data_IF_557681677061
#
_entry.id   IF_557681677061
#
_cell.length_a   1.000
_cell.length_b   1.000
_cell.length_c   1.000
_cell.angle_alpha   90.00
_cell.angle_beta   90.00
_cell.angle_gamma   90.00
#
_symmetry.space_group_name_H-M   'P 1'
#
loop_
_entity.id
_entity.type
_entity.pdbx_description
1 polymer ?
#
# COMPACT_ATOMS: atom_id res chain seq x y z
N UNK A 1 6.29 -15.18 11.48
CA UNK A 1 5.97 -13.72 10.94
C UNK A 1 5.60 -12.93 12.16
N UNK A 2 6.43 -11.86 12.00
CA UNK A 2 6.17 -10.95 13.53
C UNK A 2 5.46 -9.78 12.97
N UNK A 3 4.33 -9.30 13.97
CA UNK A 3 3.29 -8.08 13.79
C UNK A 3 3.96 -7.15 14.62
N UNK A 4 3.48 -6.02 14.06
CA UNK A 4 3.77 -4.25 14.19
C UNK A 4 2.61 -3.81 14.49
N UNK A 5 2.10 -3.17 15.69
CA UNK A 5 1.36 -1.88 14.80
C UNK A 5 1.58 -0.45 14.57
N UNK A 6 1.12 0.52 13.93
CA UNK A 6 1.19 1.47 13.39
C UNK A 6 0.26 2.50 13.14
N UNK A 7 0.34 3.44 11.85
CA UNK A 7 -0.47 3.96 11.48
C UNK A 7 -0.01 4.29 9.90
N UNK A 8 -0.75 4.41 9.30
CA UNK A 8 -0.63 5.01 7.44
C UNK A 8 0.55 6.60 8.06
N UNK A 9 1.91 6.73 7.49
CA UNK A 9 1.77 8.12 7.20
C UNK A 9 2.30 8.68 6.19
N UNK A 10 2.53 7.97 5.03
CA UNK A 10 2.20 9.16 3.40
C UNK A 10 1.25 7.47 2.81
N UNK A 11 0.52 8.18 2.33
CA UNK A 11 -0.50 7.51 1.06
C UNK A 11 -0.94 8.61 0.21
N UNK A 12 -0.27 7.98 -1.33
CA UNK A 12 -0.20 8.92 -2.36
C UNK A 12 -0.20 7.36 -3.68
N UNK A 13 -1.10 8.32 -4.73
CA UNK A 13 -1.55 7.67 -5.90
C UNK A 13 -0.82 8.66 -7.01
N UNK A 14 -0.29 8.02 -7.25
CA UNK A 14 0.78 8.73 -9.04
C UNK A 14 2.05 7.96 -9.15
N UNK A 15 2.80 8.88 -9.95
CA UNK A 15 4.05 8.34 -10.36
C UNK A 15 5.14 8.56 -9.42
N UNK A 16 5.84 7.61 -8.77
CA UNK A 16 7.26 7.49 -7.92
C UNK A 16 8.30 6.52 -9.08
N UNK A 17 9.24 7.44 -9.60
CA UNK A 17 10.13 7.02 -10.13
C UNK A 17 10.21 6.16 -11.43
N UNK A 18 10.14 5.16 -11.53
CA UNK A 18 9.78 4.10 -12.98
C UNK A 18 8.93 3.62 -12.15
N UNK A 19 8.34 4.18 -11.46
CA UNK A 19 6.78 3.52 -10.71
C UNK A 19 5.45 4.20 -10.97
N UNK A 20 4.15 3.56 -11.36
CA UNK A 20 3.22 4.13 -10.63
C UNK A 20 2.16 3.42 -10.56
N UNK A 21 1.15 4.01 -8.90
CA UNK A 21 0.19 3.40 -8.72
C UNK A 21 0.23 4.16 -7.06
N UNK A 22 -0.53 3.24 -6.01
CA UNK A 22 0.11 3.51 -4.74
C UNK A 22 0.90 3.27 -4.17
N UNK A 23 1.27 4.46 -3.31
CA UNK A 23 2.42 4.24 -2.39
C UNK A 23 2.17 4.62 -0.95
N UNK A 24 2.29 3.26 0.23
CA UNK A 24 2.36 3.45 1.81
C UNK A 24 3.52 3.36 2.22
N UNK A 25 3.20 4.39 3.02
CA UNK A 25 4.40 4.11 4.20
C UNK A 25 3.84 4.73 5.72
N UNK A 26 4.15 3.39 6.46
CA UNK A 26 3.84 2.92 8.04
C UNK A 26 4.67 3.69 9.02
N UNK A 27 4.45 3.88 9.85
CA UNK A 27 4.96 4.66 10.73
C UNK A 27 4.17 3.61 12.50
N UNK A 28 5.72 3.02 12.48
CA UNK A 28 5.77 2.02 13.53
C UNK A 28 5.57 2.48 15.22
N UNK A 29 4.67 1.68 16.34
CA UNK A 29 4.99 1.80 17.76
C UNK A 29 6.18 1.95 17.90
N UNK A 30 7.23 0.83 17.80
CA UNK A 30 8.37 0.48 18.09
C UNK A 30 9.24 1.79 17.60
N UNK A 31 9.10 3.04 16.65
CA UNK A 31 9.57 4.14 16.65
C UNK A 31 10.77 3.50 15.24
N UNK A 32 9.86 2.56 14.69
CA UNK A 32 10.23 2.47 13.22
C UNK A 32 9.71 2.66 12.00
N UNK A 33 9.87 2.45 10.54
CA UNK A 33 9.20 2.46 9.49
C UNK A 33 9.67 2.07 8.61
N UNK A 34 8.22 1.48 7.30
CA UNK A 34 8.30 0.64 6.24
C UNK A 34 7.75 0.89 5.08
N UNK A 35 7.96 0.78 3.98
CA UNK A 35 6.85 0.84 3.10
C UNK A 35 6.60 -0.46 2.29
N UNK A 36 5.09 -0.45 1.73
CA UNK A 36 4.80 -1.61 1.03
C UNK A 36 4.12 -1.21 0.10
N UNK A 37 4.82 -2.47 -1.08
CA UNK A 37 4.46 -2.03 -2.33
C UNK A 37 4.32 -3.13 -3.02
N UNK A 38 3.80 -4.52 -3.20
CA UNK A 38 3.44 -5.48 -3.54
C UNK A 38 2.13 -5.51 -5.02
N UNK A 39 1.31 -5.16 -4.28
CA UNK A 39 0.51 -4.71 -5.37
C UNK A 39 -0.26 -3.42 -5.05
N UNK A 40 0.80 -2.31 -4.99
CA UNK A 40 0.42 -0.84 -4.88
C UNK A 40 1.41 -0.02 -6.43
N UNK A 41 2.17 -0.79 -6.74
CA UNK A 41 3.02 -0.04 -8.18
C UNK A 41 3.10 -1.18 -9.08
N UNK A 42 3.13 -0.77 -10.50
CA UNK A 42 3.34 -1.31 -11.38
C UNK A 42 4.40 -0.31 -12.18
N UNK A 43 5.38 -0.66 -13.09
CA UNK A 43 5.99 0.47 -13.69
C UNK A 43 5.12 0.29 -15.28
N UNK A 44 5.62 1.73 -15.38
CA UNK A 44 4.12 2.11 -16.85
C UNK A 44 5.13 1.79 -17.62
N UNK A 45 6.41 1.71 -17.93
CA UNK A 45 7.80 2.11 -18.92
C UNK A 45 8.52 0.54 -19.22
N UNK A 46 7.28 -0.46 -18.10
CA UNK A 46 8.37 -1.97 -18.71
C UNK A 46 8.12 -2.33 -19.99
N UNK A 47 9.15 -2.14 -21.10
CA UNK A 47 8.75 -3.19 -22.21
C UNK A 47 8.70 -4.31 -22.23
N UNK A 48 8.77 -5.16 -21.33
CA UNK A 48 8.95 -6.46 -21.18
C UNK A 48 7.75 -7.25 -20.49
N UNK A 49 6.77 -6.45 -20.39
CA UNK A 49 4.95 -7.00 -20.20
C UNK A 49 4.59 -7.26 -21.66
N UNK A 50 3.93 -8.65 -21.74
CA UNK A 50 3.52 -9.15 -22.76
C UNK A 50 2.13 -8.69 -23.11
N UNK A 51 1.53 -8.27 -24.33
CA UNK A 51 -0.02 -7.71 -24.31
C UNK A 51 -0.88 -8.15 -23.05
N UNK A 52 -1.45 -6.75 -23.09
CA UNK A 52 -2.80 -6.77 -21.95
C UNK A 52 -1.75 -7.00 -20.32
N UNK A 53 -0.52 -7.35 -20.43
CA UNK A 53 -0.24 -7.29 -18.85
C UNK A 53 -0.21 -5.96 -18.46
N UNK A 54 0.28 -5.14 -19.12
CA UNK A 54 0.22 -4.12 -18.39
C UNK A 54 -0.94 -3.01 -18.17
N UNK A 55 -2.15 -3.45 -18.50
CA UNK A 55 -3.41 -3.09 -18.64
C UNK A 55 -3.65 -4.03 -17.23
N UNK A 56 -3.71 -5.04 -16.75
CA UNK A 56 -4.26 -5.94 -15.98
C UNK A 56 -3.18 -5.27 -14.94
N UNK A 57 -2.10 -5.58 -14.75
CA UNK A 57 -1.45 -4.41 -13.88
C UNK A 57 -2.49 -2.98 -13.07
N UNK A 58 -2.24 -2.58 -13.97
CA UNK A 58 -2.79 -1.06 -14.04
C UNK A 58 -4.21 -1.11 -13.02
N UNK A 59 -5.16 -2.20 -13.50
CA UNK A 59 -6.44 -2.47 -12.96
C UNK A 59 -6.30 -3.25 -11.55
N UNK A 60 -5.38 -4.07 -11.28
CA UNK A 60 -4.98 -4.82 -10.34
C UNK A 60 -4.76 -3.37 -8.96
N UNK A 61 -4.15 -2.24 -9.37
CA UNK A 61 -3.58 -1.00 -8.93
C UNK A 61 -4.62 -0.22 -8.16
N UNK A 62 -5.75 -0.06 -9.35
CA UNK A 62 -6.79 0.37 -9.19
C UNK A 62 -7.90 -0.14 -8.52
N UNK A 63 -8.10 -1.42 -8.62
CA UNK A 63 -8.77 -2.77 -7.73
C UNK A 63 -8.01 -2.96 -6.49
N UNK A 64 -7.00 -3.10 -6.00
CA UNK A 64 -6.54 -2.82 -4.64
C UNK A 64 -6.75 -1.67 -3.85
N UNK A 65 -6.57 -0.48 -5.06
CA UNK A 65 -6.35 0.99 -3.84
C UNK A 65 -8.15 1.17 -3.54
N UNK A 66 -9.01 0.80 -4.36
CA UNK A 66 -10.60 0.75 -4.17
C UNK A 66 -10.92 -0.25 -3.10
N UNK A 67 -10.60 -1.22 -3.09
CA UNK A 67 -11.01 -2.03 -1.62
C UNK A 67 -9.97 -1.78 -0.26
N UNK A 68 -9.01 -1.26 -0.17
CA UNK A 68 -8.63 -0.88 0.75
C UNK A 68 -9.43 1.23 1.40
N UNK A 69 -9.64 1.30 0.36
CA UNK A 69 -10.17 2.83 0.85
C UNK A 69 -11.91 2.42 1.32
N UNK A 70 -12.19 1.21 0.76
CA UNK A 70 -13.59 0.96 1.33
C UNK A 70 -13.07 0.45 2.28
N UNK A 71 -12.18 -0.76 2.60
CA UNK A 71 -11.97 -1.26 4.26
C UNK A 71 -11.87 -0.23 5.04
N UNK A 72 -10.86 0.80 4.90
CA UNK A 72 -10.61 2.11 5.65
C UNK A 72 -11.74 3.22 6.40
N UNK A 73 -12.92 2.94 5.25
CA UNK A 73 -14.05 3.71 5.22
C UNK A 73 -13.34 5.32 4.61
N UNK A 74 -12.64 5.24 4.08
CA UNK A 74 -12.16 6.82 3.48
C UNK A 74 -12.47 7.02 1.70
N UNK A 75 -12.63 7.67 1.19
CA UNK A 75 -13.19 8.34 0.26
C UNK A 75 -12.24 8.66 -1.04
N UNK A 76 -11.04 9.12 -0.55
CA UNK A 76 -9.80 9.70 -0.95
C UNK A 76 -8.72 9.03 -0.35
N UNK A 77 -7.44 9.05 -1.43
CA UNK A 77 -6.04 8.29 -0.62
C UNK A 77 -5.40 9.04 0.38
N UNK A 78 -5.73 10.52 0.16
CA UNK A 78 -5.01 11.56 1.47
C UNK A 78 -5.86 10.94 2.73
N UNK A 79 -7.24 10.93 2.61
CA UNK A 79 -8.01 9.66 3.87
C UNK A 79 -7.38 8.52 4.69
N UNK A 80 -6.34 7.81 4.40
CA UNK A 80 -5.75 7.00 4.67
C UNK A 80 -4.36 7.21 5.76
N UNK A 81 -4.05 8.34 5.02
CA UNK A 81 -3.51 9.14 6.38
C UNK A 81 -3.48 9.25 7.83
N UNK A 82 -2.90 8.50 8.38
CA UNK A 82 -3.19 8.21 9.94
C UNK A 82 -4.17 7.18 10.44
N UNK A 83 -4.64 6.04 9.57
CA UNK A 83 -5.36 5.23 9.72
C UNK A 83 -4.86 4.03 10.48
N UNK A 84 -5.03 3.58 11.43
CA UNK A 84 -4.15 2.63 12.36
C UNK A 84 -3.93 1.62 11.35
N UNK A 85 -2.83 0.70 11.64
CA UNK A 85 -2.38 -0.51 10.90
C UNK A 85 -1.81 -1.49 11.76
N UNK A 86 -2.16 -2.83 11.39
CA UNK A 86 -0.94 -3.70 11.67
C UNK A 86 -0.36 -4.03 10.55
N UNK A 87 1.14 -4.14 10.76
CA UNK A 87 2.03 -4.29 9.44
C UNK A 87 2.32 -5.73 10.20
N UNK A 88 2.55 -6.95 9.01
CA UNK A 88 3.29 -7.90 8.81
C UNK A 88 4.91 -8.01 8.08
N UNK A 89 5.76 -8.58 8.77
CA UNK A 89 7.03 -8.90 8.76
C UNK A 89 7.36 -10.17 8.37
N UNK A 90 7.94 -10.29 7.53
CA UNK A 90 9.00 -11.72 7.40
C UNK A 90 11.01 -10.99 7.07
N UNK A 91 11.30 -11.82 8.06
CA UNK A 91 13.04 -11.74 7.69
C UNK A 91 12.91 -9.90 7.62
N UNK A 92 12.39 -9.46 8.48
CA UNK A 92 13.03 -7.93 8.50
C UNK A 92 12.11 -6.92 7.47
N UNK A 93 11.54 -7.77 6.63
CA UNK A 93 10.30 -7.25 5.12
C UNK A 93 9.09 -6.81 5.84
N UNK A 94 8.60 -5.63 5.47
CA UNK A 94 7.41 -5.33 5.20
C UNK A 94 6.34 -6.25 4.34
N UNK A 95 5.96 -7.37 4.81
CA UNK A 95 4.93 -8.21 3.32
C UNK A 95 3.68 -8.20 3.28
N UNK A 96 3.04 -7.34 4.61
CA UNK A 96 1.80 -7.21 4.66
C UNK A 96 0.84 -6.07 5.86
N UNK A 97 -0.52 -5.83 5.62
CA UNK A 97 -0.77 -5.11 6.46
C UNK A 97 -1.97 -5.50 6.36
N UNK A 98 -2.86 -4.94 7.48
CA UNK A 98 -4.27 -4.71 7.69
C UNK A 98 -5.01 -3.28 8.27
N UNK A 99 -5.60 -2.85 7.29
CA UNK A 99 -6.13 -1.55 8.24
C UNK A 99 -7.13 -2.04 9.48
N UNK A 100 -6.85 -1.45 11.15
CA UNK A 100 -7.92 -1.75 11.75
C UNK A 100 -9.00 -0.85 12.17
N UNK A 101 -9.92 -1.54 11.71
CA UNK A 101 -11.24 -0.93 12.07
C UNK A 101 -12.07 -0.63 13.38
N UNK A 102 -11.28 -1.33 13.97
CA UNK A 102 -11.91 -1.18 15.64
C UNK A 102 -10.94 0.05 16.52
N UNK A 103 -11.36 1.31 16.88
CA UNK A 103 -11.47 2.52 17.72
C UNK A 103 -11.00 1.86 19.00
N UNK A 104 -9.72 1.68 19.28
CA UNK A 104 -9.35 1.53 21.24
C UNK A 104 -10.08 2.32 22.01
#
# INVERSE_FOLDING_TARGET
MEKELGKISIAEFGNYDIFFGLRLHFALGNGGGCSYIEEGLFNPNYRHYNDGEKAKAALAVIDFTRNLLKDAKAEYVSELVGKPVEVHFKNNACVGFRILTEVL
#
